data_IF_583274471642
#
_entry.id   IF_583274471642
#
_cell.length_a   1.000
_cell.length_b   1.000
_cell.length_c   1.000
_cell.angle_alpha   90.00
_cell.angle_beta   90.00
_cell.angle_gamma   90.00
#
_symmetry.space_group_name_H-M   'P 1'
#
loop_
_entity.id
_entity.type
_entity.pdbx_description
1 polymer ?
#
# COMPACT_ATOMS: atom_id res chain seq x y z
N UNK A 1 -19.09 25.35 16.87
CA UNK A 1 -18.89 24.07 17.18
C UNK A 1 -17.54 23.54 17.30
N UNK A 2 -16.25 23.43 17.76
CA UNK A 2 -15.27 22.28 17.41
C UNK A 2 -14.99 21.65 16.98
N UNK A 3 -14.35 21.17 15.66
CA UNK A 3 -14.53 19.89 14.72
C UNK A 3 -13.64 18.80 15.86
N UNK A 4 -14.45 17.99 15.97
CA UNK A 4 -14.03 16.69 16.88
C UNK A 4 -13.14 15.68 16.27
N UNK A 5 -11.65 15.92 16.59
CA UNK A 5 -10.47 15.29 16.77
C UNK A 5 -11.18 13.63 16.00
N UNK A 6 -10.64 13.26 14.95
CA UNK A 6 -10.95 11.60 14.59
C UNK A 6 -10.27 10.81 15.79
N UNK A 7 -11.31 9.84 16.12
CA UNK A 7 -10.05 8.71 16.30
C UNK A 7 -8.93 8.17 15.59
N UNK A 8 -7.78 7.57 16.90
CA UNK A 8 -6.54 6.92 15.94
C UNK A 8 -7.40 5.94 14.48
N UNK A 9 -8.41 5.00 14.79
CA UNK A 9 -8.51 3.75 14.16
C UNK A 9 -9.46 4.86 12.34
N UNK A 10 -10.06 5.61 12.52
CA UNK A 10 -10.32 6.69 11.67
C UNK A 10 -9.54 7.09 10.71
N UNK A 11 -8.17 7.46 11.58
CA UNK A 11 -7.18 8.19 11.09
C UNK A 11 -6.52 7.11 10.11
N UNK A 12 -6.28 5.93 10.67
CA UNK A 12 -5.82 4.57 9.98
C UNK A 12 -7.28 4.09 8.95
N UNK A 13 -7.88 4.23 8.92
CA UNK A 13 -8.73 3.99 7.71
C UNK A 13 -8.51 4.99 6.36
N UNK A 14 -8.32 6.06 7.15
CA UNK A 14 -8.08 7.32 5.89
C UNK A 14 -6.61 7.20 5.26
N UNK A 15 -6.05 6.94 6.72
CA UNK A 15 -4.25 6.24 5.79
C UNK A 15 -4.50 5.38 4.45
N UNK A 16 -5.02 4.15 4.73
CA UNK A 16 -5.27 3.46 4.31
C UNK A 16 -5.95 3.33 2.77
N UNK A 17 -6.73 4.54 2.79
CA UNK A 17 -7.32 4.64 1.49
C UNK A 17 -6.60 5.67 0.47
N UNK A 18 -5.75 6.78 1.63
CA UNK A 18 -4.89 7.53 1.10
C UNK A 18 -3.91 7.00 0.09
N UNK A 19 -3.04 6.22 1.08
CA UNK A 19 -2.02 5.30 0.75
C UNK A 19 -2.38 4.33 -0.23
N UNK A 20 -3.02 3.64 -0.72
CA UNK A 20 -3.80 2.28 -1.57
C UNK A 20 -3.97 3.36 -2.60
N UNK A 21 -4.81 4.29 -2.93
CA UNK A 21 -4.76 5.12 -4.48
C UNK A 21 -3.43 5.71 -4.89
N UNK A 22 -2.69 6.45 -3.94
CA UNK A 22 -1.32 6.61 -4.79
C UNK A 22 -0.29 5.21 -5.01
N UNK A 23 -0.25 4.65 -4.23
CA UNK A 23 0.24 2.77 -4.92
C UNK A 23 -0.02 2.72 -5.76
N UNK A 24 -1.33 2.72 -6.50
CA UNK A 24 -1.78 2.35 -8.12
C UNK A 24 -1.64 3.62 -8.78
N UNK A 25 -1.61 5.32 -8.53
CA UNK A 25 -1.34 5.58 -9.56
C UNK A 25 -0.16 6.50 -9.20
N UNK A 26 0.99 5.72 -8.49
CA UNK A 26 2.54 5.87 -8.66
C UNK A 26 2.57 5.34 -9.87
N UNK A 27 2.45 3.75 -9.51
CA UNK A 27 2.93 2.56 -10.86
C UNK A 27 1.66 2.40 -11.89
N UNK A 28 1.05 3.64 -12.13
CA UNK A 28 -0.29 3.77 -13.58
C UNK A 28 0.81 4.22 -14.43
N UNK A 29 0.66 3.95 -15.76
CA UNK A 29 1.34 4.48 -16.80
C UNK A 29 0.42 5.67 -17.05
N UNK A 30 0.73 6.52 -18.12
CA UNK A 30 0.12 8.01 -18.83
C UNK A 30 -1.45 7.47 -19.29
N UNK A 31 -1.89 6.26 -19.18
CA UNK A 31 -3.38 6.42 -19.72
C UNK A 31 -3.80 5.22 -18.48
N UNK A 32 -3.14 5.41 -17.31
CA UNK A 32 -3.82 5.05 -15.82
C UNK A 32 -3.64 3.13 -15.45
N UNK A 33 -3.27 2.99 -16.62
CA UNK A 33 -3.16 1.55 -16.35
C UNK A 33 -1.61 0.72 -15.75
N UNK A 34 -2.18 -0.09 -14.96
CA UNK A 34 -0.62 -0.76 -14.08
C UNK A 34 -0.81 -2.40 -14.48
N UNK A 35 0.68 -2.56 -14.12
CA UNK A 35 0.72 -4.26 -14.21
C UNK A 35 0.56 -4.76 -12.92
N UNK A 36 -0.37 -5.83 -12.68
CA UNK A 36 -0.67 -6.57 -11.24
C UNK A 36 0.87 -7.62 -11.54
N UNK A 37 1.69 -7.30 -10.19
CA UNK A 37 2.63 -7.56 -9.57
C UNK A 37 3.20 -8.94 -9.63
N UNK A 38 1.70 -10.21 -9.40
CA UNK A 38 2.02 -11.39 -9.36
C UNK A 38 1.27 -11.91 -10.95
N UNK A 39 0.88 -11.39 -11.36
CA UNK A 39 0.70 -12.37 -12.34
C UNK A 39 0.38 -11.38 -13.95
N UNK A 40 1.01 -10.08 -13.99
CA UNK A 40 1.21 -9.68 -15.31
C UNK A 40 -0.03 -8.91 -15.85
N UNK A 41 -0.94 -9.36 -15.88
CA UNK A 41 -2.33 -8.89 -16.46
C UNK A 41 -2.58 -7.18 -15.96
N UNK A 42 -2.64 -6.70 -17.27
CA UNK A 42 -2.60 -5.29 -17.21
C UNK A 42 -4.11 -4.86 -16.46
N UNK A 43 -4.30 -3.59 -16.21
CA UNK A 43 -5.77 -3.32 -15.75
C UNK A 43 -5.77 -1.71 -15.54
N UNK A 44 -6.55 -0.50 -15.45
CA UNK A 44 -6.71 0.76 -15.13
C UNK A 44 -6.70 0.59 -13.57
N UNK A 45 -5.98 1.37 -12.98
CA UNK A 45 -5.73 1.67 -11.59
C UNK A 45 -7.04 1.41 -10.70
N UNK A 46 -7.96 2.05 -11.42
CA UNK A 46 -9.03 1.81 -10.57
C UNK A 46 -10.27 0.94 -9.84
N UNK A 47 -9.95 -0.03 -10.97
CA UNK A 47 -10.02 -1.44 -10.73
C UNK A 47 -8.78 -2.56 -10.00
N UNK A 48 -7.89 -1.49 -9.92
CA UNK A 48 -6.59 -2.77 -9.11
C UNK A 48 -6.70 -2.96 -7.85
N UNK A 49 -6.18 -3.72 -6.90
CA UNK A 49 -6.10 -3.00 -5.58
C UNK A 49 -4.54 -3.01 -5.26
N UNK A 50 -4.04 -2.49 -4.15
CA UNK A 50 -3.07 -1.97 -3.22
C UNK A 50 -2.75 -3.22 -2.39
N UNK A 51 -2.20 -4.49 -3.09
CA UNK A 51 -1.79 -5.58 -2.34
C UNK A 51 -0.37 -5.76 -2.10
N UNK A 52 -0.58 -5.97 -0.56
CA UNK A 52 0.49 -6.57 -0.13
C UNK A 52 1.64 -7.41 0.39
N UNK A 53 2.60 -7.60 0.00
CA UNK A 53 3.52 -8.88 -0.09
C UNK A 53 3.83 -9.17 1.82
N UNK A 54 4.08 -8.79 2.50
CA UNK A 54 4.00 -8.98 4.24
C UNK A 54 2.56 -7.64 4.64
N UNK A 55 1.63 -8.77 5.53
CA UNK A 55 0.14 -8.53 5.43
C UNK A 55 0.23 -7.33 6.45
N UNK A 56 -0.73 -6.30 6.02
CA UNK A 56 -1.31 -5.19 6.89
C UNK A 56 -1.04 -5.92 7.92
N UNK A 57 -1.27 -6.52 8.41
CA UNK A 57 -1.37 -6.73 10.35
C UNK A 57 0.19 -6.11 11.14
N UNK A 58 0.98 -6.23 10.28
CA UNK A 58 2.35 -5.69 10.35
C UNK A 58 2.74 -4.32 10.59
N UNK A 59 2.52 -3.42 11.29
CA UNK A 59 2.46 -1.88 11.60
C UNK A 59 3.84 -1.42 10.58
N UNK A 60 4.98 -1.96 11.16
CA UNK A 60 6.23 -1.33 10.39
C UNK A 60 6.07 -1.31 8.70
N UNK A 61 5.77 -2.75 8.07
CA UNK A 61 5.09 -2.59 6.59
C UNK A 61 3.65 -1.83 6.09
N UNK A 62 3.12 -2.00 6.44
CA UNK A 62 1.83 -1.28 6.56
C UNK A 62 1.85 -0.38 4.83
N UNK A 63 2.53 0.78 5.33
CA UNK A 63 2.80 1.69 4.63
C UNK A 63 3.68 1.99 3.76
N UNK A 64 4.97 1.10 4.13
CA UNK A 64 5.99 1.16 3.39
C UNK A 64 5.76 0.67 1.37
N UNK A 65 6.20 1.50 0.62
CA UNK A 65 6.28 1.91 -0.19
C UNK A 65 6.84 0.31 -1.40
N UNK A 66 7.72 0.19 -0.76
CA UNK A 66 8.18 -1.23 -0.73
C UNK A 66 7.56 -2.51 -0.77
N UNK A 67 6.99 -2.16 0.15
CA UNK A 67 5.78 -3.90 0.76
C UNK A 67 4.37 -3.95 -0.08
N UNK A 68 4.12 -2.62 -0.99
CA UNK A 68 3.00 -2.93 -1.68
C UNK A 68 3.11 -2.54 -2.87
N UNK A 69 2.75 -3.29 -3.89
CA UNK A 69 2.30 -3.20 -5.39
C UNK A 69 1.00 -3.26 -5.89
N UNK A 70 0.50 -2.63 -7.28
CA UNK A 70 -0.80 -3.24 -7.58
C UNK A 70 -0.95 -4.46 -8.27
N UNK A 71 -2.34 -5.18 -7.69
CA UNK A 71 -2.30 -6.30 -8.07
C UNK A 71 -4.11 -7.05 -8.51
N UNK A 72 -4.35 -7.52 -9.06
CA UNK A 72 -5.75 -7.98 -9.19
C UNK A 72 -6.12 -8.37 -8.37
N UNK A 73 -7.77 -8.10 -8.35
CA UNK A 73 -8.74 -8.59 -7.30
C UNK A 73 -8.47 -10.40 -7.06
N UNK A 74 -8.34 -10.80 -8.11
CA UNK A 74 -8.19 -12.44 -8.53
C UNK A 74 -6.93 -12.64 -7.74
N UNK A 75 -5.57 -11.84 -8.00
CA UNK A 75 -4.60 -12.40 -6.94
C UNK A 75 -4.52 -12.01 -5.75
N UNK A 76 -4.83 -11.10 -5.23
CA UNK A 76 -5.20 -10.27 -4.07
C UNK A 76 -5.82 -11.12 -3.19
N UNK A 77 -7.04 -11.26 -3.72
CA UNK A 77 -8.18 -11.88 -2.59
C UNK A 77 -8.44 -13.03 -2.73
N UNK A 78 -8.73 -13.94 -3.95
CA UNK A 78 -9.16 -15.25 -4.05
C UNK A 78 -8.16 -16.68 -4.01
N UNK A 79 -6.48 -15.53 -4.52
CA UNK A 79 -5.60 -16.39 -4.53
C UNK A 79 -4.33 -16.17 -3.23
N UNK A 80 -5.00 -15.59 -2.38
CA UNK A 80 -4.46 -15.08 -1.46
C UNK A 80 -2.83 -13.66 -1.14
N UNK A 81 -2.95 -13.39 -2.42
CA UNK A 81 -2.10 -12.79 -2.45
C UNK A 81 -0.55 -13.35 -3.49
N UNK A 82 -0.76 -14.34 -3.77
CA UNK A 82 0.00 -14.93 -4.42
C UNK A 82 1.71 -14.72 -3.99
N UNK A 83 1.91 -15.35 -2.97
CA UNK A 83 3.22 -14.77 -1.82
C UNK A 83 3.96 -15.22 -2.54
N UNK A 84 4.57 -16.33 -3.14
CA UNK A 84 5.47 -16.77 -3.74
C UNK A 84 6.29 -16.16 -4.94
N UNK A 85 5.04 -15.82 -5.93
CA UNK A 85 5.19 -15.36 -7.31
C UNK A 85 5.61 -13.59 -6.81
N UNK A 86 5.16 -12.74 -5.95
CA UNK A 86 5.04 -11.81 -5.05
C UNK A 86 6.49 -11.29 -4.86
N UNK A 87 7.06 -12.65 -4.44
CA UNK A 87 8.73 -12.23 -3.81
C UNK A 87 9.38 -12.60 -4.54
N UNK A 88 9.24 -13.26 -5.63
CA UNK A 88 9.90 -13.34 -7.11
C UNK A 88 10.51 -11.95 -7.94
N UNK A 89 9.04 -11.37 -7.72
CA UNK A 89 9.20 -10.13 -8.37
C UNK A 89 9.95 -9.27 -7.73
N UNK A 90 9.97 -8.50 -6.25
CA UNK A 90 10.84 -8.16 -5.32
C UNK A 90 12.27 -8.43 -5.21
N UNK A 91 12.48 -9.74 -5.63
CA UNK A 91 13.82 -10.11 -5.44
C UNK A 91 14.06 -10.74 -4.00
N UNK A 92 15.16 -11.60 -3.52
CA UNK A 92 15.25 -11.96 -2.48
C UNK A 92 15.40 -11.21 -1.42
N UNK A 93 16.50 -10.50 -1.48
CA UNK A 93 17.33 -8.98 -0.72
C UNK A 93 15.50 -8.41 0.10
N UNK A 94 15.19 -7.92 -1.35
CA UNK A 94 14.22 -7.12 -0.25
C UNK A 94 12.66 -7.29 0.06
N UNK A 95 12.43 -8.94 -0.26
CA UNK A 95 11.39 -9.55 0.28
C UNK A 95 12.42 -10.39 1.86
N UNK A 96 13.32 -10.67 2.14
CA UNK A 96 13.91 -10.17 3.25
C UNK A 96 13.98 -9.08 4.34
N UNK A 97 14.44 -8.23 3.73
CA UNK A 97 14.07 -6.79 4.31
C UNK A 97 13.30 -6.77 4.94
N UNK A 98 12.44 -6.51 3.86
CA UNK A 98 10.76 -6.91 4.68
C UNK A 98 10.41 -7.57 5.68
N UNK A 99 10.37 -8.73 5.36
CA UNK A 99 10.26 -9.79 6.53
C UNK A 99 10.70 -9.17 7.99
N UNK A 100 11.95 -9.19 7.69
CA UNK A 100 13.38 -8.14 9.34
C UNK A 100 12.50 -7.29 9.70
N UNK A 101 11.52 -6.22 9.08
CA UNK A 101 11.29 -5.16 9.52
C UNK A 101 9.87 -5.21 10.17
N UNK A 102 9.13 -6.31 9.32
CA UNK A 102 7.73 -6.69 9.79
C UNK A 102 7.88 -7.48 11.34
N UNK A 103 8.75 -7.10 12.25
CA UNK A 103 9.42 -8.17 13.20
C UNK A 103 9.33 -6.86 14.25
N UNK A 104 9.87 -5.54 13.93
CA UNK A 104 10.02 -4.84 14.66
C UNK A 104 9.10 -4.02 14.94
N UNK A 105 9.12 -3.57 16.22
CA UNK A 105 8.06 -2.75 17.11
C UNK A 105 7.92 -1.67 16.92
N UNK A 106 6.96 -1.59 15.67
CA UNK A 106 6.23 0.10 15.51
C UNK A 106 4.65 0.55 15.77
N UNK A 107 4.96 1.74 16.15
CA UNK A 107 4.34 2.77 16.79
C UNK A 107 4.05 3.90 16.41
N UNK A 108 2.98 4.50 16.17
CA UNK A 108 2.49 5.20 15.31
C UNK A 108 1.39 6.43 16.24
N UNK A 109 2.04 7.55 16.91
CA UNK A 109 0.70 8.39 17.22
C UNK A 109 0.00 8.83 16.16
N UNK A 110 -1.49 9.77 16.67
CA UNK A 110 -2.00 9.88 16.01
C UNK A 110 -1.64 11.64 15.00
N UNK A 111 -0.89 11.73 15.57
CA UNK A 111 0.26 13.31 14.44
C UNK A 111 0.92 12.59 13.85
N UNK A 112 1.86 11.33 13.64
CA UNK A 112 1.97 10.48 12.46
C UNK A 112 1.32 9.82 11.46
N UNK A 113 0.23 9.76 11.72
CA UNK A 113 -0.61 8.85 10.98
C UNK A 113 -0.99 10.10 10.07
N UNK A 114 -1.34 11.15 10.99
CA UNK A 114 -2.06 12.91 10.40
C UNK A 114 -0.45 13.27 9.14
N UNK A 115 0.57 13.59 9.64
CA UNK A 115 1.31 13.94 9.03
C UNK A 115 1.67 12.76 7.44
N UNK A 116 1.69 11.25 7.69
CA UNK A 116 1.14 10.67 6.40
C UNK A 116 0.33 10.49 5.52
N UNK A 117 -0.39 11.03 5.93
CA UNK A 117 -2.10 11.28 5.63
C UNK A 117 -1.74 12.51 4.55
N UNK A 118 -1.31 13.15 4.86
CA UNK A 118 -0.97 14.50 4.36
C UNK A 118 0.16 14.70 3.37
N UNK A 119 1.26 14.15 3.73
CA UNK A 119 2.59 13.22 3.01
C UNK A 119 1.73 12.95 1.35
N UNK A 120 1.16 11.31 1.63
CA UNK A 120 0.20 11.15 0.39
C UNK A 120 -0.75 12.15 -0.17
N UNK A 121 -1.30 12.46 0.29
CA UNK A 121 -2.06 13.61 -0.91
C UNK A 121 -1.46 14.25 -1.49
N UNK A 122 -0.81 15.20 -0.91
CA UNK A 122 0.48 15.70 -1.53
C UNK A 122 0.88 15.10 -2.87
N UNK A 123 1.63 13.60 -2.11
CA UNK A 123 2.20 12.84 -3.33
C UNK A 123 1.25 12.87 -4.79
N UNK A 124 -0.21 12.30 -4.32
CA UNK A 124 -1.21 12.33 -5.27
C UNK A 124 -1.25 13.66 -5.89
N UNK A 125 -1.70 14.99 -5.35
CA UNK A 125 -2.00 16.26 -6.10
C UNK A 125 -0.83 15.87 -7.14
N UNK A 126 0.55 15.77 -6.65
CA UNK A 126 1.64 15.90 -7.34
C UNK A 126 1.58 15.17 -8.95
N UNK A 127 0.74 13.70 -8.73
CA UNK A 127 1.34 12.95 -9.84
C UNK A 127 -0.54 13.31 -11.16
N UNK A 128 -1.02 13.92 -10.42
CA UNK A 128 -2.70 14.00 -11.12
C UNK A 128 -2.96 15.60 -11.42
#
# INVERSE_FOLDING_TARGET
MPKKKLSKSKLIKKLDRIFSIYVRLFNADKNGNCKCITCSKQQHYKQLHAGHFISRRHLCTRWDERNVKPQCVYCNTYQQGRQYEFSLQLGKKLSQDLLKKSKEVCKFAPSDIQNMIDHYTTKINNIT
#
